data_IF_104522414837
#
_entry.id   IF_104522414837
#
_cell.length_a   1.000
_cell.length_b   1.000
_cell.length_c   1.000
_cell.angle_alpha   90.00
_cell.angle_beta   90.00
_cell.angle_gamma   90.00
#
_symmetry.space_group_name_H-M   'P 1'
#
loop_
_entity.id
_entity.type
_entity.pdbx_description
1 polymer ?
#
# COMPACT_ATOMS: atom_id res chain seq x y z
N UNK A 1 4.13 -1.39 21.05
CA UNK A 1 2.62 -2.43 20.63
C UNK A 1 2.75 -3.28 18.73
N UNK A 2 3.17 -2.20 17.84
CA UNK A 2 2.75 -2.37 16.90
C UNK A 2 3.93 -2.88 16.23
N UNK A 3 5.27 -2.71 16.84
CA UNK A 3 6.81 -3.53 16.47
C UNK A 3 6.78 -4.74 16.77
N UNK A 4 5.85 -5.58 17.56
CA UNK A 4 5.37 -6.68 17.60
C UNK A 4 4.94 -7.40 16.74
N UNK A 5 3.27 -7.11 16.53
CA UNK A 5 2.86 -7.48 15.24
C UNK A 5 3.46 -7.05 13.85
N UNK A 6 4.37 -5.93 13.49
CA UNK A 6 5.39 -5.92 12.65
C UNK A 6 6.30 -7.11 12.43
N UNK A 7 6.59 -7.52 13.07
CA UNK A 7 7.60 -8.68 14.03
C UNK A 7 6.88 -10.00 12.89
N UNK A 8 5.83 -10.02 13.20
CA UNK A 8 5.23 -11.02 13.37
C UNK A 8 4.79 -10.94 11.75
N UNK A 9 4.22 -9.83 11.44
CA UNK A 9 3.54 -9.87 9.90
C UNK A 9 5.24 -10.24 8.79
N UNK A 10 5.86 -9.34 9.56
CA UNK A 10 7.26 -9.86 8.30
C UNK A 10 7.69 -11.06 8.53
N UNK A 11 7.64 -12.08 9.34
CA UNK A 11 7.84 -13.27 9.28
C UNK A 11 6.64 -13.99 8.69
N UNK A 12 5.11 -13.39 8.41
CA UNK A 12 4.31 -13.95 7.74
C UNK A 12 4.29 -14.47 6.69
N UNK A 13 3.06 -15.36 5.90
CA UNK A 13 3.38 -14.98 4.33
C UNK A 13 1.99 -13.82 3.90
N UNK A 14 1.54 -13.16 4.78
CA UNK A 14 0.85 -12.47 4.33
C UNK A 14 1.53 -10.94 3.75
N UNK A 15 1.23 -10.51 2.99
CA UNK A 15 1.44 -9.09 2.16
C UNK A 15 1.16 -8.46 2.62
N UNK A 16 -0.22 -7.69 2.96
CA UNK A 16 -1.07 -7.17 3.16
C UNK A 16 -2.00 -7.31 5.06
N UNK A 17 -1.49 -6.34 6.08
CA UNK A 17 -2.12 -6.36 6.99
C UNK A 17 -2.88 -5.54 7.64
N UNK A 18 -4.49 -5.11 7.49
CA UNK A 18 -4.64 -3.44 8.10
C UNK A 18 -5.34 -3.90 9.64
N UNK A 19 -5.40 -2.82 10.58
CA UNK A 19 -5.64 -3.17 11.96
C UNK A 19 -6.26 -1.75 12.24
N UNK A 20 -7.44 -2.02 12.63
CA UNK A 20 -7.91 -0.99 13.60
C UNK A 20 -7.96 -0.53 15.00
N UNK A 21 -7.08 0.25 15.87
CA UNK A 21 -6.39 -0.48 17.28
C UNK A 21 -5.53 -1.44 17.35
N UNK A 22 -5.70 -2.68 17.62
CA UNK A 22 -5.47 -3.59 17.80
C UNK A 22 -5.98 -4.96 16.93
N UNK A 23 -7.10 -4.95 16.58
CA UNK A 23 -8.16 -5.82 15.98
C UNK A 23 -7.75 -5.58 14.58
N UNK A 24 -7.56 -6.94 13.93
CA UNK A 24 -7.00 -7.10 12.63
C UNK A 24 -8.27 -7.44 11.62
N UNK A 25 -8.31 -6.03 11.01
CA UNK A 25 -9.56 -5.95 10.23
C UNK A 25 -9.57 -6.74 8.73
N UNK A 26 -8.16 -6.29 8.57
CA UNK A 26 -8.29 -7.34 7.12
C UNK A 26 -6.65 -8.17 6.61
N UNK A 27 -6.78 -9.06 6.05
CA UNK A 27 -5.11 -9.67 6.34
C UNK A 27 -5.41 -10.11 4.43
N UNK A 28 -4.17 -10.28 3.69
CA UNK A 28 -3.99 -11.09 2.33
C UNK A 28 -2.89 -11.73 2.32
N UNK A 29 -2.43 -12.07 0.91
CA UNK A 29 -1.61 -13.13 0.47
C UNK A 29 -1.16 -12.53 -0.83
N UNK A 30 -2.34 -11.79 -1.38
CA UNK A 30 -2.28 -11.48 -2.57
C UNK A 30 -1.10 -10.46 -3.30
N UNK A 31 -0.73 -10.70 -4.41
CA UNK A 31 0.55 -9.48 -4.34
C UNK A 31 0.19 -8.03 -5.08
N UNK A 32 1.15 -7.35 -5.22
CA UNK A 32 1.52 -5.90 -5.29
C UNK A 32 0.43 -5.18 -4.75
N UNK A 33 -0.19 -4.12 -5.66
CA UNK A 33 -1.47 -3.38 -4.77
C UNK A 33 -2.87 -3.80 -4.60
N UNK A 34 -2.87 -5.52 -5.04
CA UNK A 34 -4.40 -5.96 -5.44
C UNK A 34 -4.66 -5.97 -3.87
N UNK A 35 -4.25 -6.39 -3.09
CA UNK A 35 -5.05 -6.25 -1.06
C UNK A 35 -5.68 -4.78 -0.87
N UNK A 36 -4.65 -3.75 -1.71
CA UNK A 36 -5.00 -2.66 -0.97
C UNK A 36 -6.25 -1.89 -1.84
N UNK A 37 -6.08 -2.39 -2.94
CA UNK A 37 -7.29 -2.21 -3.30
C UNK A 37 -8.96 -3.12 -2.94
N UNK A 38 -8.73 -4.19 -2.88
CA UNK A 38 -9.72 -5.05 -2.12
C UNK A 38 -10.01 -4.38 -0.84
N UNK A 39 -9.44 -4.29 0.03
CA UNK A 39 -9.64 -2.97 1.42
C UNK A 39 -10.27 -1.95 1.06
N UNK A 40 -9.87 -1.30 0.10
CA UNK A 40 -10.07 0.13 -0.66
C UNK A 40 -11.97 -0.30 -0.56
N UNK A 41 -12.09 -1.07 -1.51
CA UNK A 41 -13.37 -1.42 -2.15
C UNK A 41 -14.45 -2.04 -0.96
N UNK A 42 -13.89 -2.91 -0.43
CA UNK A 42 -14.74 -4.00 0.91
C UNK A 42 -14.65 -3.28 1.93
N UNK A 43 -13.74 -3.02 2.76
CA UNK A 43 -13.87 -2.46 4.00
C UNK A 43 -13.49 -0.76 4.61
N UNK A 44 -12.79 -0.25 3.51
CA UNK A 44 -12.30 1.29 4.05
C UNK A 44 -13.89 2.01 4.14
N UNK A 45 -14.82 1.91 3.47
CA UNK A 45 -15.91 2.70 3.81
C UNK A 45 -16.35 2.51 4.97
N UNK A 46 -15.96 1.67 6.19
CA UNK A 46 -16.63 1.72 7.73
C UNK A 46 -15.49 1.91 8.81
N UNK A 47 -14.27 1.70 7.69
CA UNK A 47 -12.80 1.82 8.55
C UNK A 47 -12.08 3.53 8.53
N UNK A 48 -11.84 3.83 9.37
CA UNK A 48 -10.88 5.31 9.70
C UNK A 48 -9.51 5.00 10.42
N UNK A 49 -8.76 5.72 9.90
CA UNK A 49 -7.57 5.69 10.99
C UNK A 49 -6.45 4.52 11.19
N UNK A 50 -6.41 4.10 10.51
CA UNK A 50 -6.22 2.20 10.34
C UNK A 50 -4.63 2.37 10.05
N UNK A 51 -3.95 1.37 10.68
CA UNK A 51 -2.45 0.92 10.86
C UNK A 51 -2.12 -0.22 9.84
N UNK A 52 -1.78 0.04 8.67
CA UNK A 52 -1.24 -0.80 7.65
C UNK A 52 -0.09 -1.17 7.80
N UNK A 53 -0.04 -2.37 7.40
CA UNK A 53 1.27 -3.32 7.27
C UNK A 53 0.98 -4.12 5.96
N UNK A 54 2.33 -3.53 5.40
CA UNK A 54 2.72 -3.95 3.94
C UNK A 54 4.18 -4.10 3.88
N UNK A 55 4.41 -5.12 2.87
CA UNK A 55 6.15 -5.90 2.68
C UNK A 55 6.79 -4.29 2.08
N UNK A 56 5.96 -3.83 1.06
CA UNK A 56 6.57 -2.98 0.39
C UNK A 56 6.15 -1.81 -0.02
N UNK A 57 6.22 -0.55 0.60
CA UNK A 57 5.26 0.71 0.43
C UNK A 57 6.30 1.76 -0.94
N UNK A 58 5.93 1.76 -1.79
CA UNK A 58 5.81 2.76 -2.71
C UNK A 58 5.09 3.83 -2.74
N UNK A 59 5.25 4.71 -3.32
CA UNK A 59 4.73 6.22 -3.67
C UNK A 59 2.91 5.50 -3.99
N UNK A 60 3.31 4.44 -5.26
CA UNK A 60 1.38 4.06 -5.42
C UNK A 60 0.73 3.54 -4.27
N UNK A 61 2.08 1.95 -3.63
CA UNK A 61 0.89 2.20 -2.10
C UNK A 61 0.66 3.09 -1.50
N UNK A 62 1.46 4.12 -1.17
CA UNK A 62 1.12 5.61 -0.37
C UNK A 62 -0.17 6.16 -0.37
N UNK A 63 0.00 6.44 -1.60
CA UNK A 63 -1.06 7.11 -1.98
C UNK A 63 -2.60 6.51 -1.74
N UNK A 64 -2.87 4.76 -2.15
CA UNK A 64 -3.73 3.49 -1.72
C UNK A 64 -3.92 3.85 -0.51
N UNK A 65 -2.77 4.15 0.68
CA UNK A 65 -3.23 3.89 1.98
C UNK A 65 -3.60 5.36 2.55
N UNK A 66 -3.48 6.23 1.66
CA UNK A 66 -4.42 7.38 2.13
C UNK A 66 -5.68 7.19 1.92
N UNK A 67 -5.58 6.69 0.53
CA UNK A 67 -7.45 6.15 0.33
C UNK A 67 -8.01 5.32 0.89
N UNK A 68 -7.18 4.78 2.10
CA UNK A 68 -7.82 3.39 2.52
C UNK A 68 -7.99 4.11 4.04
N UNK A 69 -7.90 5.77 4.19
CA UNK A 69 -8.19 6.01 5.50
C UNK A 69 -7.21 6.00 6.56
N UNK A 70 -5.96 5.52 5.91
CA UNK A 70 -4.34 4.80 6.71
C UNK A 70 -4.47 6.17 8.13
N UNK A 71 -3.71 5.56 8.89
CA UNK A 71 -2.94 6.93 10.13
C UNK A 71 -1.99 6.47 9.98
N UNK A 72 -1.39 5.85 9.76
CA UNK A 72 0.37 4.51 10.00
C UNK A 72 0.28 3.55 9.23
N UNK A 73 1.17 3.69 8.38
CA UNK A 73 2.47 2.89 7.77
C UNK A 73 3.49 2.10 8.31
N UNK A 74 3.25 0.65 7.94
CA UNK A 74 4.75 -0.23 8.68
C UNK A 74 5.66 -0.93 7.55
N UNK A 75 6.54 -0.86 6.95
CA UNK A 75 7.31 -1.79 5.85
C UNK A 75 8.34 -2.06 6.41
N UNK A 76 9.16 -3.32 6.18
CA UNK A 76 10.52 -3.18 5.78
C UNK A 76 11.19 -2.55 4.62
N UNK A 77 10.38 -2.38 3.65
CA UNK A 77 11.03 -1.19 2.57
C UNK A 77 10.08 -0.46 1.98
N UNK A 78 9.90 0.87 2.08
CA UNK A 78 9.52 2.15 1.79
C UNK A 78 10.39 2.84 0.24
N UNK A 79 9.95 3.65 -0.55
CA UNK A 79 10.73 4.42 -1.59
C UNK A 79 10.49 5.86 -1.10
N UNK A 80 11.63 6.74 -1.53
CA UNK A 80 11.76 8.28 -0.42
C UNK A 80 10.09 8.88 -1.56
N UNK A 81 9.79 8.61 -2.78
CA UNK A 81 8.44 9.06 -3.17
C UNK A 81 7.45 8.50 -2.16
N UNK A 82 7.60 7.68 -1.53
CA UNK A 82 6.15 7.00 -0.70
C UNK A 82 6.50 7.68 0.37
N UNK A 83 7.44 8.18 0.91
CA UNK A 83 7.95 9.48 2.78
C UNK A 83 7.09 10.69 1.82
N UNK A 84 7.57 11.09 0.94
CA UNK A 84 7.04 12.73 0.57
C UNK A 84 5.50 12.62 0.49
N UNK A 85 4.72 11.51 -0.16
CA UNK A 85 3.63 11.32 -0.21
C UNK A 85 3.22 10.78 1.40
N UNK A 86 3.33 10.17 2.08
CA UNK A 86 2.91 9.92 3.03
C UNK A 86 3.12 11.70 4.29
N UNK A 87 4.46 12.17 4.23
CA UNK A 87 4.39 12.94 4.89
C UNK A 87 3.45 14.58 4.47
N UNK A 88 3.43 14.37 3.01
CA UNK A 88 2.30 15.07 2.39
C UNK A 88 0.76 15.23 3.14
N UNK A 89 0.53 14.15 3.22
CA UNK A 89 -0.93 13.77 3.66
C UNK A 89 -0.98 13.16 5.01
N UNK A 90 0.04 13.40 6.05
CA UNK A 90 0.03 13.52 7.19
C UNK A 90 0.28 11.96 7.76
N UNK A 91 0.31 11.26 6.84
CA UNK A 91 0.54 9.20 6.93
C UNK A 91 2.01 9.37 7.91
N UNK A 92 1.99 8.93 9.58
CA UNK A 92 3.18 8.43 9.77
C UNK A 92 3.38 7.13 9.19
N UNK A 93 4.85 6.96 9.22
CA UNK A 93 5.47 6.28 8.61
C UNK A 93 6.82 5.51 9.44
N UNK A 94 7.03 3.79 8.87
CA UNK A 94 7.76 3.29 9.70
C UNK A 94 7.99 2.07 8.93
N UNK A 95 9.63 2.81 8.16
CA UNK A 95 10.44 1.82 7.35
C UNK A 95 11.17 1.39 7.87
N UNK A 96 12.07 0.00 7.72
CA UNK A 96 13.56 -0.52 7.87
C UNK A 96 14.15 -0.37 7.13
N UNK A 97 14.02 0.10 6.24
CA UNK A 97 14.97 0.46 5.01
C UNK A 97 13.87 1.49 3.92
N UNK A 98 14.64 2.42 3.40
CA UNK A 98 14.31 3.58 2.17
C UNK A 98 15.32 3.21 1.19
N UNK A 99 14.68 3.43 -0.10
CA UNK A 99 15.48 3.16 -1.26
C UNK A 99 14.94 4.37 -2.38
N UNK A 100 15.43 4.33 -3.25
CA UNK A 100 15.45 5.97 -4.00
C UNK A 100 13.92 5.73 -4.76
N UNK A 101 13.57 4.49 -5.31
CA UNK A 101 12.12 4.15 -6.24
C UNK A 101 12.21 2.40 -5.93
N UNK A 102 10.72 2.39 -5.68
CA UNK A 102 10.65 0.97 -5.90
C UNK A 102 11.03 0.12 -7.18
N UNK A 103 11.63 -0.84 -7.84
CA UNK A 103 11.97 -1.36 -8.74
C UNK A 103 11.06 -2.49 -8.90
N UNK A 104 10.79 -2.74 -10.54
CA UNK A 104 10.58 -4.36 -11.37
C UNK A 104 11.39 -5.59 -10.31
N UNK A 105 10.89 -6.85 -10.22
CA UNK A 105 11.41 -7.72 -9.77
C UNK A 105 12.33 -8.40 -10.01
N UNK A 106 12.65 -7.67 -11.65
CA UNK A 106 13.92 -8.25 -12.05
C UNK A 106 15.33 -6.82 -12.07
N UNK A 107 15.16 -5.88 -11.37
CA UNK A 107 15.69 -4.46 -11.24
C UNK A 107 15.97 -3.97 -12.17
N UNK A 108 15.59 -3.84 -13.82
CA UNK A 108 16.38 -3.50 -14.36
C UNK A 108 15.19 -1.85 -14.69
N UNK A 109 14.37 -1.33 -14.43
CA UNK A 109 13.68 -0.25 -13.85
C UNK A 109 12.40 -0.33 -13.08
N UNK A 110 12.25 1.04 -12.84
CA UNK A 110 11.17 1.90 -12.03
C UNK A 110 9.48 0.93 -12.22
N UNK A 111 9.03 -0.04 -10.78
CA UNK A 111 7.92 -0.09 -11.06
C UNK A 111 7.03 0.34 -11.40
N UNK A 112 5.95 -0.54 -13.00
CA UNK A 112 5.06 0.46 -13.67
C UNK A 112 4.21 1.14 -12.65
N UNK A 113 3.82 0.83 -11.51
CA UNK A 113 2.79 1.15 -10.71
C UNK A 113 3.19 2.64 -10.25
N UNK A 114 4.57 2.62 -9.45
CA UNK A 114 5.67 3.34 -8.89
C UNK A 114 5.43 4.55 -10.06
N UNK A 115 5.80 4.16 -10.70
CA UNK A 115 5.95 5.30 -12.36
C UNK A 115 4.56 5.99 -12.32
N UNK A 116 3.65 5.00 -12.58
CA UNK A 116 1.92 5.78 -12.88
C UNK A 116 1.62 6.72 -11.48
N UNK A 117 2.16 6.29 -10.85
CA UNK A 117 1.77 7.06 -9.35
C UNK A 117 2.55 8.44 -9.59
N UNK A 118 3.33 8.88 -9.72
CA UNK A 118 3.82 10.16 -9.85
C UNK A 118 3.13 11.20 -10.31
N UNK A 119 2.89 12.55 -9.44
CA UNK A 119 2.76 13.72 -9.54
C UNK A 119 1.11 13.35 -9.44
N UNK A 120 0.29 12.05 -9.14
CA UNK A 120 -1.22 12.34 -8.86
C UNK A 120 -1.46 12.42 -7.38
N UNK A 121 -2.58 12.44 -7.28
CA UNK A 121 -3.36 12.57 -6.10
C UNK A 121 -4.07 11.19 -5.62
N UNK A 122 -4.67 10.97 -4.02
CA UNK A 122 -5.04 9.87 -4.42
C UNK A 122 -5.90 9.42 -4.43
N UNK A 123 -7.01 10.39 -4.76
CA UNK A 123 -8.43 9.85 -5.30
C UNK A 123 -8.19 9.88 -7.27
N UNK A 124 -6.85 10.18 -7.44
CA UNK A 124 -6.83 10.28 -9.12
C UNK A 124 -6.36 8.87 -9.00
N UNK A 125 -5.66 8.73 -8.75
CA UNK A 125 -4.61 7.05 -8.52
C UNK A 125 -5.65 6.34 -8.50
N UNK A 126 -6.56 5.89 -7.08
CA UNK A 126 -7.43 4.95 -7.49
C UNK A 126 -8.10 4.71 -8.30
N UNK A 127 -9.38 5.58 -8.87
CA UNK A 127 -9.77 5.66 -10.25
C UNK A 127 -9.35 4.90 -11.59
N UNK A 128 -7.95 4.93 -11.60
CA UNK A 128 -6.99 4.71 -12.78
C UNK A 128 -6.95 3.24 -12.08
N UNK A 129 -6.48 2.84 -10.90
CA UNK A 129 -6.26 1.42 -10.65
C UNK A 129 -7.49 0.67 -10.99
N UNK A 130 -8.64 1.20 -10.85
CA UNK A 130 -10.15 0.35 -10.76
C UNK A 130 -10.11 0.09 -12.18
N UNK A 131 -9.79 1.35 -13.69
CA UNK A 131 -9.85 1.23 -14.81
C UNK A 131 -8.85 0.00 -15.15
N UNK A 132 -7.59 -0.18 -14.75
CA UNK A 132 -6.99 -0.94 -15.00
C UNK A 132 -7.15 -2.36 -14.70
N UNK A 133 -7.67 -2.47 -13.34
CA UNK A 133 -7.92 -3.84 -13.03
C UNK A 133 -9.55 -4.24 -13.71
N UNK A 134 -10.21 -3.58 -14.09
CA UNK A 134 -11.82 -3.83 -14.61
C UNK A 134 -11.49 -4.31 -16.30
N UNK A 135 -10.32 -3.26 -17.32
CA UNK A 135 -9.62 -3.67 -18.63
C UNK A 135 -8.95 -4.63 -18.36
N UNK A 136 -8.23 -5.47 -17.45
CA UNK A 136 -7.64 -6.92 -17.78
C UNK A 136 -8.93 -8.10 -17.55
N UNK A 137 -9.64 -7.99 -16.77
CA UNK A 137 -10.77 -8.65 -16.01
C UNK A 137 -11.65 -8.79 -17.17
N UNK A 138 -11.56 -7.52 -18.63
CA UNK A 138 -12.70 -8.07 -19.60
C UNK A 138 -11.32 -8.58 -20.78
N UNK A 139 -10.12 -8.02 -20.87
CA UNK A 139 -9.46 -9.70 -21.78
C UNK A 139 -8.87 -10.92 -21.50
N UNK A 140 -9.22 -11.34 -20.04
CA UNK A 140 -9.25 -12.50 -19.80
C UNK A 140 -10.18 -13.85 -19.94
N UNK A 141 -11.53 -13.25 -20.66
CA UNK A 141 -12.65 -14.05 -20.83
C UNK A 141 -12.74 -14.10 -22.24
#
# INVERSE_FOLDING_TARGET
MYQRIFSEFTASDDTLRVYEVDRLVFSSRKDRLLPLMEYIDRFAPDHRGVVIFDKIIGNAAALLAVKAGGREVFSPLGSELAVQTLEKYGIAYHFTRTAPNIQRADGEDMCPMEKLSIGKEPDEFYREMVAIISKSAAKGS
#
